data_IF_748744180290
#
_entry.id   IF_748744180290
#
_cell.length_a   1.000
_cell.length_b   1.000
_cell.length_c   1.000
_cell.angle_alpha   90.00
_cell.angle_beta   90.00
_cell.angle_gamma   90.00
#
_symmetry.space_group_name_H-M   'P 1'
#
loop_
_entity.id
_entity.type
_entity.pdbx_description
1 polymer ?
#
# COMPACT_ATOMS: atom_id res chain seq x y z
N UNK A 1 -2.22 1.36 -9.00
CA UNK A 1 -1.87 2.40 -7.46
C UNK A 1 -1.14 2.53 -7.34
N UNK A 2 -0.67 4.02 -7.01
CA UNK A 2 0.20 4.63 -6.78
C UNK A 2 0.97 4.83 -5.57
N UNK A 3 1.92 5.10 -5.14
CA UNK A 3 2.96 5.94 -3.90
C UNK A 3 3.07 7.03 -4.34
N UNK A 4 3.51 7.84 -3.05
CA UNK A 4 3.96 8.94 -2.70
C UNK A 4 5.52 8.84 -3.13
N UNK A 5 5.78 9.76 -3.63
CA UNK A 5 7.59 10.21 -4.27
C UNK A 5 7.93 9.61 -2.97
N UNK A 6 8.36 9.87 -1.95
CA UNK A 6 9.13 9.28 -0.47
C UNK A 6 8.89 7.92 -0.36
N UNK A 7 8.40 6.94 -0.06
CA UNK A 7 7.51 5.70 -0.41
C UNK A 7 8.38 4.93 -1.78
N UNK A 8 8.38 5.91 -2.72
CA UNK A 8 8.75 4.30 -4.29
C UNK A 8 10.69 4.10 -3.80
N UNK A 9 11.16 4.56 -3.38
CA UNK A 9 12.69 4.21 -3.28
C UNK A 9 12.27 3.01 -2.19
N UNK A 10 11.66 3.09 -0.96
CA UNK A 10 11.81 2.13 0.18
C UNK A 10 11.14 0.77 -0.54
N UNK A 11 9.82 1.03 -1.61
CA UNK A 11 9.17 0.06 -2.30
C UNK A 11 10.23 -0.67 -3.05
N UNK A 12 10.89 -0.14 -3.82
CA UNK A 12 11.46 -0.39 -4.91
C UNK A 12 12.70 -1.47 -4.43
N UNK A 13 13.86 -1.17 -3.40
CA UNK A 13 14.39 -1.85 -2.35
C UNK A 13 14.02 -2.90 -1.36
N UNK A 14 12.59 -3.38 -1.90
CA UNK A 14 12.17 -4.54 -0.93
C UNK A 14 11.51 -3.72 0.62
N UNK A 15 11.96 -2.79 1.01
CA UNK A 15 11.86 -2.47 2.33
C UNK A 15 10.22 -2.38 2.97
N UNK A 16 9.45 -1.90 2.10
CA UNK A 16 8.05 -1.85 1.79
C UNK A 16 7.54 -2.91 1.14
N UNK A 17 6.61 -3.60 1.60
CA UNK A 17 5.61 -4.73 0.95
C UNK A 17 4.54 -4.76 1.25
N UNK A 18 4.05 -4.05 1.83
CA UNK A 18 2.43 -3.89 2.23
C UNK A 18 2.36 -2.47 2.37
N UNK A 19 1.03 -1.58 2.16
CA UNK A 19 0.25 -0.66 2.26
C UNK A 19 -1.14 -0.74 2.51
N UNK A 20 -1.70 -0.11 3.19
CA UNK A 20 -2.95 0.26 3.75
C UNK A 20 -4.17 1.43 2.55
N UNK A 21 -4.77 1.12 2.49
CA UNK A 21 -5.41 1.72 1.25
C UNK A 21 -6.89 2.16 2.11
N UNK A 22 -7.49 3.39 1.70
CA UNK A 22 -8.91 3.70 2.16
C UNK A 22 -9.79 4.07 0.64
N UNK A 23 -10.48 2.91 0.17
CA UNK A 23 -11.29 3.18 -0.92
C UNK A 23 -13.18 2.67 -0.72
N UNK A 24 -13.55 2.75 -1.85
CA UNK A 24 -14.93 2.53 -1.99
C UNK A 24 -14.71 0.59 -2.13
N UNK A 25 -13.95 0.58 -3.26
CA UNK A 25 -13.90 -0.45 -3.74
C UNK A 25 -12.57 -1.02 -4.07
N UNK A 26 -12.14 -2.26 -4.06
CA UNK A 26 -10.36 -2.51 -4.33
C UNK A 26 -9.83 -2.41 -5.70
N UNK A 27 -9.29 -1.31 -6.03
CA UNK A 27 -8.41 -0.79 -6.86
C UNK A 27 -7.40 -1.78 -7.47
N UNK A 28 -6.84 -2.97 -7.13
CA UNK A 28 -6.24 -3.55 -7.52
C UNK A 28 -6.84 -5.21 -7.14
N UNK A 29 -5.74 -6.18 -7.35
CA UNK A 29 -6.21 -7.50 -7.87
C UNK A 29 -5.03 -8.41 -6.99
N UNK A 30 -5.27 -9.46 -6.73
CA UNK A 30 -4.43 -10.70 -5.96
C UNK A 30 -3.70 -10.97 -7.79
N UNK A 31 -2.17 -11.28 -7.49
CA UNK A 31 -1.69 -10.91 -9.01
C UNK A 31 -1.99 -10.46 -9.99
N UNK A 32 -2.40 -9.26 -9.59
CA UNK A 32 -2.25 -7.95 -10.94
C UNK A 32 -0.89 -7.19 -10.36
N UNK A 33 -0.36 -6.57 -11.52
CA UNK A 33 0.76 -6.13 -11.59
C UNK A 33 0.86 -4.64 -12.16
N UNK A 34 1.63 -3.66 -11.27
CA UNK A 34 1.15 -2.35 -11.37
C UNK A 34 2.62 -1.51 -11.81
N UNK A 35 2.99 -0.49 -12.17
CA UNK A 35 3.79 0.12 -12.84
C UNK A 35 4.33 1.22 -11.97
N UNK A 36 5.35 0.71 -11.62
CA UNK A 36 6.39 2.10 -10.38
C UNK A 36 7.93 1.71 -11.44
N UNK A 37 8.08 2.50 -11.73
CA UNK A 37 9.46 2.51 -12.80
C UNK A 37 10.80 2.11 -11.75
N UNK A 38 11.65 1.88 -12.45
CA UNK A 38 12.21 1.01 -13.18
C UNK A 38 11.18 0.09 -13.58
N UNK A 39 10.72 -0.87 -12.87
CA UNK A 39 9.89 -1.87 -12.74
C UNK A 39 8.30 -1.98 -12.18
N UNK A 40 8.02 -2.77 -11.86
CA UNK A 40 6.68 -2.85 -11.02
C UNK A 40 6.20 -3.62 -9.94
N UNK A 41 5.29 -3.68 -9.16
CA UNK A 41 4.61 -4.45 -8.21
C UNK A 41 4.11 -5.62 -8.66
N UNK A 42 3.58 -6.80 -7.91
CA UNK A 42 2.88 -7.78 -8.01
C UNK A 42 1.88 -7.42 -6.55
N UNK A 43 0.82 -7.66 -6.85
CA UNK A 43 0.20 -7.91 -5.33
C UNK A 43 0.02 -9.85 -5.09
N UNK A 44 0.19 -9.18 -3.98
CA UNK A 44 0.16 -11.26 -3.56
C UNK A 44 -0.48 -11.22 -2.57
N UNK A 45 -1.09 -10.28 -1.70
CA UNK A 45 -2.57 -10.72 -0.73
C UNK A 45 -3.38 -9.38 -0.96
N UNK A 46 -4.63 -9.43 -0.71
CA UNK A 46 -5.50 -8.11 -0.76
C UNK A 46 -6.57 -8.54 0.42
N UNK A 47 -6.40 -8.07 1.82
CA UNK A 47 -7.61 -8.21 2.46
C UNK A 47 -8.10 -6.51 2.69
N UNK A 48 -9.62 -6.99 3.01
CA UNK A 48 -10.23 -5.72 3.78
C UNK A 48 -10.17 -6.12 5.16
N UNK A 49 -9.88 -4.50 5.97
CA UNK A 49 -9.74 -4.82 7.16
C UNK A 49 -10.61 -3.72 7.64
N UNK A 50 -10.69 -4.07 9.51
CA UNK A 50 -11.36 -2.75 9.95
C UNK A 50 -10.25 -1.75 10.76
N UNK A 51 -10.67 -0.39 10.41
CA UNK A 51 -9.80 0.74 11.26
C UNK A 51 -9.24 0.34 12.43
N UNK A 52 -9.54 -0.62 13.22
CA UNK A 52 -9.49 -1.13 14.61
C UNK A 52 -8.43 -1.74 14.36
N UNK A 53 -7.95 -2.38 12.79
CA UNK A 53 -6.89 -3.36 12.96
C UNK A 53 -5.46 -2.76 12.81
N UNK A 54 -5.98 -1.42 12.72
CA UNK A 54 -4.34 -0.34 12.07
C UNK A 54 -3.92 0.01 13.85
N UNK A 55 -2.56 -0.69 13.77
CA UNK A 55 -1.97 -0.49 14.78
C UNK A 55 -0.84 0.73 14.29
N UNK A 56 -0.04 1.31 15.12
CA UNK A 56 1.29 1.80 15.28
C UNK A 56 2.11 0.99 14.40
N UNK A 57 2.43 -0.47 14.49
CA UNK A 57 3.74 -0.87 13.86
C UNK A 57 2.90 -1.36 12.37
N UNK A 58 1.96 -1.87 12.22
CA UNK A 58 1.26 -1.82 10.62
C UNK A 58 1.64 -0.34 9.57
N UNK A 59 1.43 0.48 10.43
CA UNK A 59 1.15 1.71 9.71
C UNK A 59 3.07 2.27 9.67
N UNK A 60 3.52 1.62 10.39
CA UNK A 60 5.04 1.91 10.33
C UNK A 60 5.77 0.92 9.29
N UNK A 61 5.40 -0.06 9.32
CA UNK A 61 5.30 -0.80 7.92
C UNK A 61 4.85 -0.26 6.43
N UNK A 62 4.16 -0.07 6.55
CA UNK A 62 3.84 0.97 5.47
C UNK A 62 4.37 2.16 5.37
N UNK A 63 5.42 2.31 5.54
CA UNK A 63 6.13 3.83 5.25
C UNK A 63 5.41 4.91 6.27
N UNK A 64 4.62 4.78 6.81
CA UNK A 64 4.17 6.18 8.04
C UNK A 64 4.77 6.52 9.43
N UNK A 65 4.74 7.69 9.65
CA UNK A 65 5.12 7.51 10.83
C UNK A 65 4.31 7.26 11.94
N UNK A 66 2.98 7.03 11.48
CA UNK A 66 2.41 6.53 12.92
C UNK A 66 0.78 6.25 12.24
N UNK A 67 -0.20 5.97 12.86
CA UNK A 67 -1.72 6.16 12.56
C UNK A 67 -2.44 6.93 11.82
N UNK A 68 -2.59 8.46 12.36
CA UNK A 68 -2.67 9.26 11.90
C UNK A 68 -1.83 9.74 11.07
N UNK A 69 -0.71 9.68 10.53
CA UNK A 69 -0.20 9.93 9.24
C UNK A 69 -0.37 9.41 8.19
N UNK A 70 -0.84 7.87 8.32
CA UNK A 70 -1.38 6.72 7.56
C UNK A 70 -2.98 7.39 6.64
N UNK A 71 -3.46 7.82 8.36
CA UNK A 71 -4.65 8.34 7.76
C UNK A 71 -5.24 9.53 6.96
N UNK A 72 -3.83 9.92 7.02
CA UNK A 72 -4.32 11.38 6.28
C UNK A 72 -3.60 11.47 4.76
N UNK A 73 -2.57 10.44 4.47
CA UNK A 73 -2.04 9.89 3.17
C UNK A 73 -3.38 8.94 2.71
N UNK A 74 -3.74 7.67 3.49
CA UNK A 74 -4.12 7.01 3.14
C UNK A 74 -5.21 6.94 2.00
N UNK A 75 -6.33 7.81 2.47
CA UNK A 75 -7.62 8.13 2.27
C UNK A 75 -7.71 8.92 0.77
N UNK A 76 -8.05 8.57 -0.28
CA UNK A 76 -8.45 8.98 -0.99
C UNK A 76 -9.64 9.30 -1.76
N UNK A 77 -10.92 10.54 -1.82
CA UNK A 77 -12.13 10.59 -2.49
C UNK A 77 -12.94 10.16 -1.26
N UNK A 78 -14.21 9.47 -1.37
CA UNK A 78 -15.55 9.38 -0.96
C UNK A 78 -15.09 7.54 -0.13
N UNK A 79 -14.10 6.80 -0.44
CA UNK A 79 -13.87 5.44 -0.02
C UNK A 79 -13.72 5.28 1.53
N UNK A 80 -14.80 4.47 2.02
CA UNK A 80 -14.32 4.21 3.48
C UNK A 80 -14.20 3.11 4.24
N UNK A 81 -14.03 2.06 3.14
CA UNK A 81 -13.18 0.71 3.33
C UNK A 81 -11.87 0.86 2.98
N UNK A 82 -11.48 -0.20 4.20
CA UNK A 82 -10.08 -0.41 4.60
C UNK A 82 -9.63 -1.38 4.07
N UNK A 83 -8.52 -1.01 3.09
CA UNK A 83 -7.40 -2.50 2.88
C UNK A 83 -6.32 -2.87 2.81
N UNK A 84 -5.81 -3.50 3.58
CA UNK A 84 -4.30 -4.24 3.46
C UNK A 84 -3.92 -5.25 2.12
N UNK A 85 -3.61 -3.95 1.15
CA UNK A 85 -2.61 -4.18 0.01
C UNK A 85 -0.78 -5.08 0.62
N UNK A 86 -0.63 -6.20 -0.10
CA UNK A 86 0.44 -6.81 0.44
C UNK A 86 1.19 -7.28 -0.97
N UNK A 87 2.63 -6.88 -1.48
CA UNK A 87 3.16 -6.68 -2.65
C UNK A 87 4.49 -6.97 -2.91
N UNK A 88 5.34 -7.36 -3.66
CA UNK A 88 6.86 -7.25 -4.12
C UNK A 88 6.85 -6.68 -4.87
N UNK A 89 8.36 -6.40 -5.30
CA UNK A 89 8.91 -5.77 -6.19
C UNK A 89 9.86 -6.36 -7.31
N UNK A 90 9.05 -5.84 -8.81
CA UNK A 90 9.81 -6.73 -9.47
C UNK A 90 10.37 -5.60 -10.67
N UNK A 91 11.82 -6.06 -10.63
CA UNK A 91 13.07 -5.15 -11.13
C UNK A 91 12.37 -4.91 -13.27
N UNK A 92 12.67 -4.30 -13.67
CA UNK A 92 12.41 -4.26 -15.25
C UNK A 92 13.72 -4.70 -16.29
N UNK A 93 13.70 -6.17 -15.76
CA UNK A 93 14.93 -6.74 -16.75
C UNK A 93 14.23 -7.97 -17.50
#
# INVERSE_FOLDING_TARGET
MTFTKRLREPVIRGEITRSIRIWQRPHVKVGGRYPLAPGQIEVTSLREIGLGDITPELARRGGFAGVVDLLKIAKHGPGERVFLVEFTYLDAI
#
